data_IF_171033960645
#
_entry.id   IF_171033960645
#
_cell.length_a   1.000
_cell.length_b   1.000
_cell.length_c   1.000
_cell.angle_alpha   90.00
_cell.angle_beta   90.00
_cell.angle_gamma   90.00
#
_symmetry.space_group_name_H-M   'P 1'
#
loop_
_entity.id
_entity.type
_entity.pdbx_description
1 polymer ?
#
# COMPACT_ATOMS: atom_id res chain seq x y z
N UNK A 1 -3.98 13.90 7.57
CA UNK A 1 -3.26 12.24 6.94
C UNK A 1 -1.65 12.42 7.52
N UNK A 2 -1.72 10.78 8.10
CA UNK A 2 -0.10 10.64 7.99
C UNK A 2 0.41 10.31 6.98
N UNK A 3 1.63 11.50 6.69
CA UNK A 3 1.58 11.37 5.06
C UNK A 3 3.12 10.27 4.98
N UNK A 4 3.84 9.99 3.53
CA UNK A 4 4.56 8.93 4.13
C UNK A 4 5.24 8.93 2.55
N UNK A 5 6.44 8.71 1.79
CA UNK A 5 7.03 8.69 0.42
C UNK A 5 5.86 7.79 -0.46
N UNK A 6 5.16 7.24 -0.47
CA UNK A 6 4.21 7.05 -1.19
C UNK A 6 2.81 7.04 -0.57
N UNK A 7 2.19 7.41 0.15
CA UNK A 7 1.12 7.55 0.41
C UNK A 7 0.08 9.03 -0.71
N UNK A 8 0.84 9.85 -1.40
CA UNK A 8 0.26 10.37 -2.92
C UNK A 8 -0.27 9.23 -3.07
N UNK A 9 0.97 8.65 -4.11
CA UNK A 9 0.88 7.36 -4.82
C UNK A 9 -0.72 6.27 -4.76
N UNK A 10 -0.41 5.84 -3.07
CA UNK A 10 -1.92 4.95 -2.93
C UNK A 10 -3.11 5.85 -2.58
N UNK A 11 -3.19 6.80 -2.36
CA UNK A 11 -4.29 7.55 -2.26
C UNK A 11 -4.91 8.30 -3.48
N UNK A 12 -4.44 8.94 -4.45
CA UNK A 12 -4.52 8.96 -5.87
C UNK A 12 -5.08 7.37 -6.60
N UNK A 13 -4.17 6.43 -6.38
CA UNK A 13 -5.06 5.25 -7.03
C UNK A 13 -6.26 4.82 -6.01
N UNK A 14 -6.69 5.08 -4.86
CA UNK A 14 -7.49 4.87 -3.89
C UNK A 14 -9.08 5.65 -4.88
N UNK A 15 -8.89 6.84 -5.10
CA UNK A 15 -9.76 7.94 -5.27
C UNK A 15 -9.93 7.26 -6.83
N UNK A 16 -9.29 6.80 -7.98
CA UNK A 16 -9.41 6.26 -9.16
C UNK A 16 -10.08 5.08 -9.42
N UNK A 17 -10.25 4.32 -8.17
CA UNK A 17 -10.19 2.89 -8.64
C UNK A 17 -11.61 2.31 -7.22
N UNK A 18 -11.65 3.29 -6.28
CA UNK A 18 -12.62 2.93 -5.01
C UNK A 18 -13.94 2.72 -5.16
N UNK A 19 -14.61 3.31 -6.16
CA UNK A 19 -15.89 3.65 -6.41
C UNK A 19 -16.77 4.88 -5.66
N UNK A 20 -16.11 5.36 -4.94
CA UNK A 20 -16.78 5.92 -4.00
C UNK A 20 -17.39 7.85 -4.42
N UNK A 21 -17.96 7.89 -4.70
CA UNK A 21 -18.72 9.12 -5.46
C UNK A 21 -18.41 10.44 -4.76
N UNK A 22 -18.07 10.54 -3.19
CA UNK A 22 -17.44 11.28 -2.40
C UNK A 22 -16.07 11.77 -2.64
N UNK A 23 -15.33 10.79 -3.22
CA UNK A 23 -14.27 11.05 -3.50
C UNK A 23 -13.50 11.19 -5.07
N UNK A 24 -14.57 11.14 -5.95
CA UNK A 24 -14.28 11.49 -7.52
C UNK A 24 -13.34 12.86 -7.91
N UNK A 25 -14.10 14.04 -7.28
CA UNK A 25 -13.28 14.99 -7.21
C UNK A 25 -12.61 15.55 -5.95
N UNK A 26 -12.05 14.69 -5.61
CA UNK A 26 -10.96 14.75 -4.19
C UNK A 26 -9.44 14.75 -4.62
N UNK A 27 -8.86 15.63 -4.64
CA UNK A 27 -7.09 15.83 -5.27
C UNK A 27 -6.48 15.28 -3.66
N UNK A 28 -5.32 14.69 -3.51
CA UNK A 28 -4.40 14.82 -2.40
C UNK A 28 -4.24 16.15 -1.70
N UNK A 29 -4.38 17.33 -2.11
CA UNK A 29 -3.87 18.79 -1.40
C UNK A 29 -5.16 18.57 -0.85
N UNK A 30 -6.81 18.63 -0.35
CA UNK A 30 -7.37 18.92 0.46
C UNK A 30 -7.34 17.57 1.50
N UNK A 31 -6.50 16.96 1.29
CA UNK A 31 -6.24 16.04 2.85
C UNK A 31 -4.95 16.82 3.47
N UNK A 32 -5.42 17.39 4.95
CA UNK A 32 -4.81 17.94 5.63
C UNK A 32 -3.57 17.14 6.21
N UNK A 33 -2.02 17.24 5.50
CA UNK A 33 -1.12 16.64 6.37
C UNK A 33 -0.98 16.97 8.06
N UNK A 34 -0.93 16.22 8.68
CA UNK A 34 -0.79 15.99 10.11
C UNK A 34 0.85 15.71 10.61
N UNK A 35 1.24 14.92 9.68
CA UNK A 35 2.54 14.35 10.51
C UNK A 35 3.12 13.70 8.95
N UNK A 36 4.63 13.26 9.04
CA UNK A 36 5.06 12.24 7.78
C UNK A 36 6.42 11.36 8.68
N UNK A 37 5.63 10.15 8.02
CA UNK A 37 6.90 8.72 8.52
C UNK A 37 7.60 8.69 7.16
N UNK A 38 8.89 8.53 7.64
CA UNK A 38 9.66 7.95 6.32
C UNK A 38 10.00 6.30 6.38
N UNK A 39 9.22 5.87 7.17
CA UNK A 39 9.94 4.42 7.73
C UNK A 39 8.47 3.59 7.36
N UNK A 40 8.53 2.43 6.90
CA UNK A 40 7.40 1.68 6.22
C UNK A 40 6.90 1.23 7.80
N UNK A 41 7.47 0.93 8.56
CA UNK A 41 6.99 -0.32 9.77
C UNK A 41 6.54 1.10 10.57
N UNK A 42 6.94 2.42 10.51
CA UNK A 42 6.08 2.98 11.98
C UNK A 42 5.05 3.75 11.29
N UNK A 43 4.95 4.01 9.66
CA UNK A 43 3.69 4.31 9.32
C UNK A 43 2.32 4.54 10.41
N UNK A 44 2.28 3.13 10.78
CA UNK A 44 0.70 2.86 11.36
C UNK A 44 0.65 3.44 12.76
N UNK A 45 1.76 3.28 13.31
CA UNK A 45 1.83 3.56 14.93
C UNK A 45 1.28 5.05 15.44
N UNK A 46 1.55 6.31 14.73
CA UNK A 46 0.27 7.54 14.44
C UNK A 46 -1.05 6.96 14.40
N UNK A 47 -1.37 6.43 13.51
CA UNK A 47 -2.41 6.10 13.27
C UNK A 47 -3.48 4.96 14.30
N UNK A 48 -2.15 4.43 14.38
CA UNK A 48 -3.32 3.41 16.19
C UNK A 48 -3.33 4.32 17.46
N UNK A 49 -2.57 5.37 17.67
CA UNK A 49 -2.81 6.51 18.47
C UNK A 49 -3.98 7.26 18.42
N UNK A 50 -4.47 7.12 17.07
CA UNK A 50 -5.20 8.24 16.66
C UNK A 50 -5.34 9.62 16.34
N UNK A 51 -3.86 9.80 15.75
CA UNK A 51 -3.84 10.80 15.56
C UNK A 51 -3.66 11.52 13.69
N UNK A 52 -4.25 10.52 12.80
CA UNK A 52 -4.90 10.63 11.50
C UNK A 52 -4.60 9.25 10.77
N UNK A 53 -5.13 9.82 9.36
CA UNK A 53 -5.27 8.62 9.20
C UNK A 53 -4.71 8.18 8.08
N UNK A 54 -4.50 7.23 6.87
CA UNK A 54 -3.26 7.10 5.86
C UNK A 54 -3.96 6.12 4.68
N UNK A 55 -3.36 6.38 3.84
CA UNK A 55 -3.57 5.35 2.95
C UNK A 55 -2.40 3.72 2.62
N UNK A 56 -2.59 2.62 2.78
CA UNK A 56 -1.60 1.73 2.63
C UNK A 56 -2.06 0.56 1.95
N UNK A 57 -0.99 -0.78 1.56
CA UNK A 57 -1.09 -2.24 1.01
C UNK A 57 -1.71 -2.72 2.29
N UNK A 58 -2.96 -3.51 1.70
CA UNK A 58 -3.81 -4.02 3.13
C UNK A 58 -2.42 -5.16 3.80
N UNK A 59 -1.33 -5.99 2.91
CA UNK A 59 -0.20 -6.74 3.49
C UNK A 59 0.55 -5.55 4.40
N UNK A 60 0.90 -4.30 4.06
CA UNK A 60 1.22 -3.80 4.98
C UNK A 60 1.16 -3.49 6.74
N UNK A 61 -0.87 -3.56 6.63
CA UNK A 61 -1.22 -3.39 7.39
C UNK A 61 -1.39 -4.87 8.52
N UNK A 62 -1.20 -6.23 7.59
CA UNK A 62 -1.31 -7.52 8.07
C UNK A 62 -0.20 -7.62 8.62
N UNK A 63 0.81 -7.27 8.35
CA UNK A 63 1.88 -7.63 8.87
C UNK A 63 2.40 -6.74 9.90
N UNK A 64 2.02 -5.31 10.39
CA UNK A 64 2.33 -4.51 11.67
C UNK A 64 1.97 -5.08 12.85
N UNK A 65 2.61 -4.71 13.57
CA UNK A 65 2.45 -4.77 15.10
C UNK A 65 1.76 -4.11 15.45
N UNK A 66 0.99 -3.44 14.54
CA UNK A 66 -0.07 -2.19 15.25
C UNK A 66 -1.67 -2.59 14.49
N UNK A 67 -1.53 -3.71 14.04
CA UNK A 67 -2.48 -3.93 13.10
C UNK A 67 -4.25 -4.20 13.81
N UNK A 68 -4.22 -4.61 15.11
CA UNK A 68 -5.55 -4.80 15.61
C UNK A 68 -5.70 -3.23 16.51
N UNK A 69 -5.10 -2.42 15.92
CA UNK A 69 -5.00 -1.42 16.39
C UNK A 69 -5.50 0.09 16.00
N UNK A 70 -5.95 -0.31 14.97
CA UNK A 70 -5.98 0.59 13.68
C UNK A 70 -7.69 -0.33 12.92
N UNK A 71 -8.63 0.72 12.10
CA UNK A 71 -9.46 0.13 11.80
C UNK A 71 -9.56 0.30 10.00
N UNK A 72 -9.83 -0.49 9.35
CA UNK A 72 -9.76 -0.38 7.50
C UNK A 72 -11.09 -0.30 7.16
N UNK A 73 -10.42 1.36 6.57
CA UNK A 73 -11.92 1.57 5.75
C UNK A 73 -12.91 0.90 4.97
N UNK A 74 -13.74 0.09 4.65
CA UNK A 74 -14.34 -0.63 3.23
C UNK A 74 -14.22 0.16 2.39
N UNK A 75 -13.77 -0.38 1.05
CA UNK A 75 -13.96 0.11 -0.22
C UNK A 75 -15.12 -1.16 -0.88
N UNK A 76 -15.82 -0.06 -1.87
CA UNK A 76 -16.79 -0.67 -2.14
C UNK A 76 -16.66 -1.49 -3.53
N UNK A 77 -15.31 -1.21 -4.09
CA UNK A 77 -14.68 -1.87 -5.02
C UNK A 77 -13.19 -2.28 -5.07
N UNK A 78 -12.36 -3.32 -5.41
CA UNK A 78 -11.33 -3.94 -5.01
C UNK A 78 -10.41 -2.92 -5.59
N UNK A 79 -9.40 -2.53 -4.77
CA UNK A 79 -8.22 -1.42 -5.47
C UNK A 79 -7.25 -2.54 -5.31
N UNK A 80 -6.64 -2.77 -6.09
CA UNK A 80 -5.75 -3.67 -6.33
C UNK A 80 -4.85 -3.52 -7.35
N UNK A 81 -3.08 -3.43 -7.23
CA UNK A 81 -2.28 -3.46 -8.41
C UNK A 81 -1.42 -4.81 -8.50
N UNK A 82 -1.51 -5.20 -9.61
CA UNK A 82 0.03 -6.33 -9.69
C UNK A 82 1.05 -6.33 -9.18
N UNK A 83 1.55 -7.45 -9.11
CA UNK A 83 3.22 -7.78 -8.39
C UNK A 83 3.84 -7.85 -9.92
N UNK A 84 4.34 -7.52 -10.40
CA UNK A 84 6.13 -7.89 -11.38
C UNK A 84 7.25 -7.97 -10.74
N UNK A 85 7.20 -9.18 -12.04
CA UNK A 85 8.86 -9.39 -11.50
C UNK A 85 9.93 -9.10 -12.48
N UNK A 86 10.68 -7.60 -11.53
CA UNK A 86 11.85 -7.27 -12.68
C UNK A 86 12.65 -7.78 -13.21
N UNK A 87 13.28 -7.94 -14.39
CA UNK A 87 14.65 -8.24 -14.80
C UNK A 87 15.32 -6.98 -15.56
N UNK A 88 16.78 -7.01 -15.91
CA UNK A 88 17.64 -6.52 -17.37
C UNK A 88 16.76 -6.98 -18.33
N UNK A 89 16.78 -5.97 -19.21
CA UNK A 89 16.49 -6.32 -20.24
C UNK A 89 17.62 -6.86 -21.35
N UNK A 90 18.80 -6.85 -20.99
CA UNK A 90 19.87 -7.41 -21.72
C UNK A 90 20.78 -8.69 -20.80
N UNK A 91 19.96 -8.90 -19.65
CA UNK A 91 20.68 -9.89 -18.47
C UNK A 91 20.03 -10.97 -19.02
N UNK A 92 20.57 -12.29 -19.20
CA UNK A 92 19.85 -13.48 -18.88
C UNK A 92 19.90 -13.85 -17.59
N UNK A 93 18.89 -14.44 -16.80
CA UNK A 93 18.65 -14.78 -15.42
C UNK A 93 19.50 -16.58 -14.98
N UNK A 94 20.47 -16.81 -14.56
CA UNK A 94 21.17 -17.90 -14.19
C UNK A 94 20.06 -18.86 -13.73
N UNK A 95 20.06 -20.27 -13.85
CA UNK A 95 19.17 -21.05 -13.64
C UNK A 95 18.52 -21.36 -12.37
N UNK A 96 19.82 -21.02 -11.53
CA UNK A 96 19.18 -21.26 -10.03
C UNK A 96 18.03 -20.58 -9.98
N UNK A 97 17.90 -19.40 -10.22
CA UNK A 97 16.88 -18.46 -10.40
C UNK A 97 15.16 -18.52 -10.51
N UNK A 98 15.32 -20.01 -11.42
CA UNK A 98 13.96 -20.53 -11.41
C UNK A 98 13.37 -20.93 -10.71
N UNK A 99 14.01 -21.79 -9.89
CA UNK A 99 13.53 -22.51 -8.72
C UNK A 99 13.09 -21.59 -7.69
N UNK A 100 13.67 -20.31 -7.41
CA UNK A 100 12.79 -19.27 -6.75
C UNK A 100 11.76 -18.92 -7.37
N UNK A 101 11.57 -18.51 -8.36
CA UNK A 101 10.41 -17.22 -9.04
C UNK A 101 9.29 -18.78 -8.75
N UNK A 102 9.59 -20.19 -9.19
CA UNK A 102 8.68 -21.25 -9.08
C UNK A 102 7.86 -20.70 -7.73
N UNK A 103 8.98 -21.13 -6.83
CA UNK A 103 8.57 -21.06 -5.45
C UNK A 103 7.78 -19.91 -5.30
N UNK A 104 8.20 -18.85 -5.22
CA UNK A 104 7.49 -17.59 -4.65
C UNK A 104 6.27 -17.20 -5.52
N UNK A 105 6.07 -17.75 -6.74
CA UNK A 105 4.82 -17.69 -8.04
C UNK A 105 3.62 -18.64 -7.34
N UNK A 106 4.32 -20.16 -6.29
CA UNK A 106 3.05 -21.15 -6.13
C UNK A 106 2.61 -20.28 -5.01
N UNK A 107 3.52 -19.41 -4.44
CA UNK A 107 2.92 -18.64 -2.83
C UNK A 107 2.26 -17.42 -3.09
N UNK A 108 0.98 -17.79 -2.86
CA UNK A 108 -0.14 -17.08 -2.89
C UNK A 108 0.06 -15.41 -1.78
N UNK A 109 0.18 -14.35 -2.96
CA UNK A 109 0.20 -13.36 -2.19
C UNK A 109 -1.06 -12.60 -1.44
N UNK A 110 -1.83 -13.10 -0.66
CA UNK A 110 -2.34 -12.14 -0.29
C UNK A 110 -2.70 -10.63 0.23
#
# INVERSE_FOLDING_TARGET
>A
MIDHPDAQYYLQKLFDQSGLEELEEAEWQDFRKVSYINQHSQILQPVSMGIGVTVLPKVAIEYSEYKDKVDVWPTTELVSEPLYFVKKKRKQLAARYSFLLEVIKETEFS
#
